data_IF_550768695186
#
_entry.id   IF_550768695186
#
_cell.length_a   1.000
_cell.length_b   1.000
_cell.length_c   1.000
_cell.angle_alpha   90.00
_cell.angle_beta   90.00
_cell.angle_gamma   90.00
#
_symmetry.space_group_name_H-M   'P 1'
#
loop_
_entity.id
_entity.type
_entity.pdbx_description
1 polymer ?
#
# COMPACT_ATOMS: atom_id res chain seq x y z
N UNK A 1 29.57 -22.27 22.55
CA UNK A 1 29.89 -21.13 23.74
C UNK A 1 28.07 -20.72 23.98
N UNK A 2 27.54 -20.83 25.34
CA UNK A 2 26.61 -20.30 25.70
C UNK A 2 26.32 -19.52 26.55
N UNK A 3 25.81 -18.17 26.52
CA UNK A 3 25.80 -16.98 27.58
C UNK A 3 24.19 -17.63 28.39
N UNK A 4 24.28 -18.11 29.57
CA UNK A 4 23.22 -18.38 30.70
C UNK A 4 23.64 -17.23 31.93
N UNK A 5 22.29 -16.58 32.27
CA UNK A 5 21.98 -16.01 33.05
C UNK A 5 22.72 -14.85 34.21
N UNK A 6 22.41 -13.72 33.88
CA UNK A 6 22.48 -12.50 35.04
C UNK A 6 21.41 -11.39 35.01
N UNK A 7 20.63 -12.43 35.25
CA UNK A 7 19.12 -11.90 36.05
C UNK A 7 19.11 -11.56 37.57
N UNK A 8 19.81 -10.75 38.13
CA UNK A 8 19.24 -10.89 40.30
C UNK A 8 18.24 -10.70 40.05
N UNK A 9 17.43 -11.45 40.65
CA UNK A 9 15.81 -10.73 41.61
C UNK A 9 16.01 -9.80 42.02
N UNK A 10 15.27 -8.81 42.10
CA UNK A 10 15.16 -7.80 43.18
C UNK A 10 14.34 -8.46 44.74
N UNK A 11 15.20 -8.67 45.86
CA UNK A 11 14.67 -8.97 47.00
C UNK A 11 13.31 -8.06 47.41
N UNK A 12 12.34 -8.94 48.02
CA UNK A 12 11.09 -8.02 48.37
C UNK A 12 11.07 -7.94 49.15
N UNK A 13 11.10 -6.27 49.60
CA UNK A 13 10.91 -5.37 50.84
C UNK A 13 8.91 -5.41 50.62
N UNK A 14 8.67 -5.17 51.89
CA UNK A 14 7.39 -5.34 52.54
C UNK A 14 6.32 -4.19 51.48
N UNK A 15 5.22 -4.19 51.30
CA UNK A 15 4.44 -4.04 50.27
C UNK A 15 3.70 -2.21 50.96
N UNK A 16 4.37 -1.42 50.68
CA UNK A 16 3.79 0.40 50.42
C UNK A 16 2.77 -0.03 48.66
N UNK A 17 1.59 -0.47 49.08
CA UNK A 17 0.86 0.00 48.28
C UNK A 17 0.50 1.37 47.73
N UNK A 18 1.75 1.25 46.80
CA UNK A 18 1.96 2.61 45.58
C UNK A 18 0.65 2.89 45.16
N UNK A 19 -0.70 2.72 45.03
CA UNK A 19 -1.72 3.13 44.45
C UNK A 19 -1.44 4.27 43.50
N UNK A 20 -0.83 3.93 42.25
CA UNK A 20 -0.49 5.11 40.82
C UNK A 20 -1.89 5.58 40.30
N UNK A 21 -2.77 6.63 41.08
CA UNK A 21 -3.72 7.07 40.45
C UNK A 21 -3.07 7.84 39.56
N UNK A 22 -2.75 7.60 38.68
CA UNK A 22 -2.34 8.56 37.62
C UNK A 22 -3.50 8.85 36.94
N UNK A 23 -4.00 9.77 37.06
CA UNK A 23 -5.38 10.64 36.56
C UNK A 23 -4.67 11.83 35.40
N UNK A 24 -4.60 10.31 34.20
CA UNK A 24 -4.24 11.41 33.16
C UNK A 24 -4.77 11.99 32.32
N UNK A 25 -5.12 13.43 32.85
CA UNK A 25 -5.46 14.28 32.00
C UNK A 25 -5.80 14.63 30.44
N UNK A 26 -6.37 14.01 29.56
CA UNK A 26 -6.23 13.48 28.04
C UNK A 26 -6.98 15.19 27.71
N UNK A 27 -5.71 15.86 27.29
CA UNK A 27 -6.23 17.56 26.61
C UNK A 27 -6.67 17.24 24.74
N UNK A 28 -7.95 17.84 24.62
CA UNK A 28 -8.05 18.03 23.26
C UNK A 28 -7.69 19.49 22.54
N UNK A 29 -6.60 19.55 21.68
CA UNK A 29 -6.56 20.90 20.57
C UNK A 29 -7.34 20.77 19.90
N UNK A 30 -8.58 21.66 19.47
CA UNK A 30 -9.38 22.36 18.76
C UNK A 30 -8.69 22.83 17.44
N UNK A 31 -7.97 22.90 17.65
CA UNK A 31 -6.92 23.86 16.21
C UNK A 31 -5.97 23.00 15.30
N UNK A 32 -6.04 22.43 14.06
CA UNK A 32 -5.07 21.53 13.77
C UNK A 32 -3.93 22.06 13.17
N UNK A 33 -2.86 21.59 13.69
CA UNK A 33 -1.76 22.08 13.93
C UNK A 33 -0.58 20.74 12.96
N UNK A 34 -1.38 19.90 12.70
CA UNK A 34 -0.64 19.25 11.59
C UNK A 34 -1.70 19.36 10.64
N UNK A 35 -1.18 19.16 9.49
CA UNK A 35 -1.66 18.72 7.73
C UNK A 35 -0.72 17.01 7.57
N UNK A 36 -1.25 16.57 7.45
CA UNK A 36 -1.25 15.57 6.27
C UNK A 36 -1.46 15.70 4.94
N UNK A 37 -0.33 15.03 4.15
CA UNK A 37 -0.52 15.61 2.93
C UNK A 37 0.26 13.87 1.92
N UNK A 38 -0.60 14.09 1.05
CA UNK A 38 -0.60 12.50 0.28
C UNK A 38 0.94 13.20 -0.59
N UNK A 39 1.65 12.38 -0.71
CA UNK A 39 3.07 12.57 -2.08
C UNK A 39 3.07 11.08 -2.65
N UNK A 40 2.52 10.87 -4.22
CA UNK A 40 2.72 10.17 -5.01
C UNK A 40 3.87 9.99 -4.88
N UNK A 41 4.68 8.74 -5.04
CA UNK A 41 5.90 8.43 -5.46
C UNK A 41 6.04 7.71 -6.94
N UNK A 42 6.48 8.46 -7.53
CA UNK A 42 6.58 7.87 -8.96
C UNK A 42 7.44 6.35 -8.89
N UNK A 43 7.33 4.88 -8.55
CA UNK A 43 7.85 4.33 -8.73
C UNK A 43 9.35 3.61 -9.81
N UNK A 44 10.16 4.45 -9.79
CA UNK A 44 11.34 4.38 -10.60
C UNK A 44 11.57 2.83 -10.61
N UNK A 45 11.63 2.71 -12.39
CA UNK A 45 11.90 1.48 -12.62
C UNK A 45 12.79 0.09 -12.49
N UNK A 46 12.66 -0.78 -11.49
CA UNK A 46 12.86 -1.84 -11.17
C UNK A 46 14.47 -1.80 -12.18
N UNK A 47 15.44 -1.95 -11.64
CA UNK A 47 16.98 -2.37 -12.43
C UNK A 47 16.86 -3.73 -12.89
N UNK A 48 17.10 -3.57 -14.22
CA UNK A 48 17.86 -5.03 -14.94
C UNK A 48 18.90 -5.86 -14.55
N UNK A 49 18.35 -7.26 -14.36
CA UNK A 49 18.76 -7.97 -13.85
C UNK A 49 19.21 -8.99 -14.79
N UNK A 50 20.66 -9.47 -15.19
CA UNK A 50 21.10 -10.24 -16.11
C UNK A 50 20.65 -11.35 -16.01
N UNK A 51 20.27 -12.06 -17.11
CA UNK A 51 20.80 -14.27 -17.54
C UNK A 51 20.84 -15.08 -16.54
N UNK A 52 19.61 -15.78 -16.20
CA UNK A 52 20.00 -16.91 -15.59
C UNK A 52 19.26 -18.06 -16.39
N UNK A 53 19.59 -19.28 -17.01
CA UNK A 53 18.98 -19.96 -17.87
C UNK A 53 18.24 -20.80 -17.34
N UNK A 54 17.07 -21.39 -17.90
CA UNK A 54 15.74 -22.08 -17.42
C UNK A 54 15.93 -23.55 -18.14
N UNK A 55 16.20 -24.48 -17.34
CA UNK A 55 16.20 -25.95 -17.58
C UNK A 55 15.87 -26.87 -16.26
N UNK A 56 14.38 -27.43 -16.19
CA UNK A 56 14.05 -28.15 -15.03
C UNK A 56 13.04 -27.64 -13.73
N UNK A 57 11.94 -27.50 -13.64
CA UNK A 57 11.52 -27.96 -12.80
C UNK A 57 9.55 -27.86 -13.37
N UNK A 58 9.41 -29.19 -13.72
CA UNK A 58 7.95 -30.13 -14.26
C UNK A 58 7.70 -30.76 -13.40
N UNK A 59 6.48 -30.86 -12.62
CA UNK A 59 6.14 -31.47 -11.01
C UNK A 59 6.65 -31.47 -10.08
N UNK A 60 5.86 -30.38 -9.35
CA UNK A 60 4.86 -31.07 -8.18
C UNK A 60 3.54 -29.68 -7.65
N UNK A 61 2.43 -30.07 -7.66
CA UNK A 61 1.55 -28.99 -7.26
C UNK A 61 0.72 -30.11 -6.39
N UNK A 62 1.08 -29.71 -4.92
CA UNK A 62 -0.22 -30.27 -3.74
C UNK A 62 0.44 -29.33 -2.59
N UNK A 63 -0.44 -29.31 -1.99
CA UNK A 63 -0.45 -27.65 -0.86
C UNK A 63 0.17 -28.45 0.53
N UNK A 64 1.41 -27.79 0.77
CA UNK A 64 1.69 -27.92 2.12
C UNK A 64 2.82 -26.20 2.37
N UNK A 65 2.62 -25.96 3.56
CA UNK A 65 3.59 -25.03 4.17
C UNK A 65 4.71 -25.21 4.08
N UNK A 66 5.14 -23.47 3.78
CA UNK A 66 6.96 -23.18 3.93
C UNK A 66 6.94 -21.90 4.88
N UNK A 67 7.61 -21.89 5.92
CA UNK A 67 8.40 -21.37 7.13
C UNK A 67 9.60 -21.11 5.97
N UNK A 68 9.92 -19.75 5.60
CA UNK A 68 10.79 -18.35 5.85
C UNK A 68 10.26 -17.52 5.63
N UNK A 69 10.07 -16.45 6.72
CA UNK A 69 9.88 -14.85 7.16
C UNK A 69 8.46 -14.73 5.57
N UNK A 70 7.48 -15.64 5.73
CA UNK A 70 5.98 -15.06 5.57
C UNK A 70 5.81 -14.11 6.61
N UNK A 71 5.72 -13.03 6.75
CA UNK A 71 4.52 -11.86 7.71
C UNK A 71 3.21 -12.09 6.73
N UNK A 72 2.26 -13.12 7.44
CA UNK A 72 0.88 -13.03 7.08
C UNK A 72 0.63 -11.63 7.32
N UNK A 73 0.57 -10.87 5.60
CA UNK A 73 -0.71 -9.89 5.53
C UNK A 73 -0.10 -9.09 4.04
N UNK A 74 -0.59 -8.96 3.05
CA UNK A 74 0.46 -8.10 2.12
C UNK A 74 -0.10 -6.69 2.84
N UNK A 75 0.78 -6.02 3.45
CA UNK A 75 1.42 -4.88 3.47
C UNK A 75 1.39 -3.66 2.20
N UNK A 76 0.60 -3.04 2.07
CA UNK A 76 0.51 -1.80 0.94
C UNK A 76 1.55 -0.67 2.03
N UNK A 77 2.53 -0.12 1.76
CA UNK A 77 3.29 0.87 1.88
C UNK A 77 2.85 2.16 1.10
N UNK A 78 2.71 3.33 2.10
CA UNK A 78 1.93 4.11 1.33
C UNK A 78 2.82 5.02 2.12
N UNK A 79 3.66 6.13 1.08
CA UNK A 79 4.62 7.19 1.65
C UNK A 79 3.92 8.65 1.76
N UNK A 80 3.52 9.20 2.71
CA UNK A 80 2.79 10.47 3.08
C UNK A 80 4.06 11.26 3.70
N UNK A 81 3.59 12.32 3.48
CA UNK A 81 4.65 13.67 3.62
C UNK A 81 3.96 14.61 4.93
N UNK A 82 4.13 14.40 6.48
CA UNK A 82 3.87 15.75 7.16
C UNK A 82 4.45 17.03 7.61
N UNK A 83 3.85 18.08 7.69
CA UNK A 83 4.52 19.01 8.13
C UNK A 83 4.02 19.32 9.66
N UNK A 84 4.79 19.59 10.86
CA UNK A 84 4.65 19.86 12.15
C UNK A 84 4.50 21.54 12.34
N UNK A 85 3.80 22.58 12.70
CA UNK A 85 4.00 23.63 13.09
C UNK A 85 3.63 23.17 15.02
N UNK A 86 4.79 24.08 15.54
CA UNK A 86 5.03 24.65 16.77
C UNK A 86 5.12 23.72 18.27
N UNK A 87 5.54 22.75 18.30
CA UNK A 87 5.67 21.99 19.35
C UNK A 87 7.09 21.68 20.30
N UNK A 88 6.70 22.07 21.54
CA UNK A 88 8.35 21.89 22.45
C UNK A 88 8.63 20.60 21.85
N UNK A 89 10.25 20.62 22.14
CA UNK A 89 11.14 19.80 21.90
C UNK A 89 11.18 18.38 21.94
N UNK A 90 10.00 17.54 22.56
CA UNK A 90 10.36 16.65 23.53
C UNK A 90 8.61 15.88 23.79
N UNK A 91 8.60 15.80 22.17
CA UNK A 91 7.18 14.84 22.19
C UNK A 91 7.19 14.00 21.45
N UNK A 92 6.22 12.64 21.91
CA UNK A 92 6.22 11.16 20.76
C UNK A 92 5.12 11.35 20.41
N UNK A 93 4.70 11.46 18.88
CA UNK A 93 3.71 11.51 17.78
C UNK A 93 3.38 10.39 17.63
N UNK A 94 1.49 9.88 17.98
CA UNK A 94 1.63 8.47 16.48
C UNK A 94 0.17 9.50 16.27
N UNK A 95 0.33 8.86 14.84
CA UNK A 95 -0.97 9.00 14.41
C UNK A 95 -1.86 8.00 14.22
N UNK A 96 -3.09 7.90 14.04
CA UNK A 96 -4.56 7.45 13.77
C UNK A 96 -5.33 7.34 12.87
N UNK A 97 -5.31 6.10 11.62
CA UNK A 97 -5.99 6.40 10.64
C UNK A 97 -7.25 5.14 10.94
N UNK A 98 -8.10 5.76 10.80
CA UNK A 98 -9.18 4.79 11.75
C UNK A 98 -10.17 4.56 9.98
N UNK A 99 -10.58 3.26 9.50
CA UNK A 99 -11.26 3.16 7.91
C UNK A 99 -12.61 2.43 8.77
N UNK A 100 -13.67 1.87 8.28
CA UNK A 100 -15.14 0.76 7.65
C UNK A 100 -13.98 -0.58 8.35
N UNK A 101 -14.53 -1.13 9.54
CA UNK A 101 -14.01 -2.61 9.53
C UNK A 101 -13.65 -3.17 8.16
N UNK A 102 -14.83 -3.35 7.34
CA UNK A 102 -15.73 -4.41 6.26
C UNK A 102 -14.11 -3.87 5.31
N UNK A 103 -13.41 -2.65 5.24
CA UNK A 103 -12.50 -2.50 4.93
C UNK A 103 -10.63 -2.88 4.65
N UNK A 104 -11.00 -3.00 6.08
CA UNK A 104 -9.64 -3.74 7.23
C UNK A 104 -8.81 -3.01 7.78
N UNK A 105 -7.58 -2.98 7.96
CA UNK A 105 -7.18 -2.02 9.37
C UNK A 105 -6.12 -1.28 8.61
N UNK A 106 -5.81 -0.33 9.27
CA UNK A 106 -4.04 0.59 9.63
C UNK A 106 -3.33 0.57 10.63
N UNK A 107 -2.03 0.28 10.55
CA UNK A 107 -1.50 0.03 11.96
C UNK A 107 -1.33 1.65 12.53
N UNK A 108 -1.28 1.78 13.69
CA UNK A 108 -0.55 3.05 14.21
C UNK A 108 0.71 3.63 13.60
N UNK A 109 0.51 4.92 13.18
CA UNK A 109 2.11 5.22 12.98
C UNK A 109 2.90 6.21 13.92
N UNK A 110 4.32 5.43 14.08
CA UNK A 110 4.82 5.83 15.05
C UNK A 110 5.70 7.14 14.41
N UNK A 111 6.06 8.45 14.94
CA UNK A 111 6.68 9.17 14.02
C UNK A 111 7.46 9.61 15.49
N UNK A 112 7.69 9.20 16.42
CA UNK A 112 8.39 9.66 17.59
C UNK A 112 8.52 11.04 17.64
N UNK A 113 9.79 11.38 18.00
CA UNK A 113 10.27 12.73 18.55
C UNK A 113 9.91 13.41 17.39
N UNK A 114 9.59 14.86 17.47
CA UNK A 114 9.76 15.86 16.41
C UNK A 114 10.24 16.79 17.00
N UNK A 115 11.20 17.60 16.49
CA UNK A 115 12.35 18.50 16.95
C UNK A 115 11.97 19.70 16.06
N UNK A 116 11.24 20.30 16.56
CA UNK A 116 10.79 21.79 16.02
C UNK A 116 12.10 22.84 15.60
N UNK A 117 13.34 22.68 15.79
CA UNK A 117 13.93 23.13 14.84
C UNK A 117 14.02 22.55 13.70
N UNK A 118 14.00 21.92 13.41
CA UNK A 118 14.13 21.06 12.31
C UNK A 118 13.38 21.74 11.03
N UNK A 119 11.87 22.38 11.15
CA UNK A 119 10.95 22.91 10.56
C UNK A 119 11.35 21.58 9.08
N UNK A 120 11.58 20.39 9.70
CA UNK A 120 11.77 19.21 8.27
C UNK A 120 10.44 18.50 8.41
N UNK A 121 10.16 18.35 6.89
CA UNK A 121 8.56 17.89 6.65
C UNK A 121 9.23 16.22 6.85
N UNK A 122 8.54 15.67 7.66
CA UNK A 122 8.40 13.96 7.96
C UNK A 122 7.74 13.47 6.90
N UNK A 123 9.08 12.15 6.20
CA UNK A 123 7.48 11.41 5.20
C UNK A 123 7.58 10.05 6.26
N UNK A 124 6.39 9.69 5.86
CA UNK A 124 5.81 8.78 7.15
C UNK A 124 5.32 7.48 6.18
N UNK A 125 5.51 6.61 6.61
CA UNK A 125 5.48 4.90 5.49
C UNK A 125 3.79 4.91 6.67
N UNK A 126 2.75 4.36 5.95
CA UNK A 126 1.35 3.82 6.14
C UNK A 126 1.34 2.63 5.88
N UNK A 127 1.39 1.93 6.84
CA UNK A 127 1.15 0.33 6.72
C UNK A 127 -0.41 -0.05 6.94
N UNK A 128 -0.70 -0.82 5.87
CA UNK A 128 -2.25 -0.91 6.23
C UNK A 128 -2.68 -1.82 5.14
N UNK A 129 -3.85 -2.64 5.80
CA UNK A 129 -3.85 -4.42 5.89
C UNK A 129 -5.55 -4.46 5.03
N UNK A 130 -5.90 -4.34 3.77
CA UNK A 130 -7.36 -4.06 3.13
C UNK A 130 -7.25 -5.45 3.02
N UNK A 131 -8.89 -5.87 3.59
CA UNK A 131 -9.75 -6.97 3.02
C UNK A 131 -9.99 -6.53 1.42
N UNK A 132 -10.50 -5.35 0.87
CA UNK A 132 -10.77 -5.02 -0.32
C UNK A 132 -9.80 -3.77 -1.15
N UNK A 133 -9.61 -3.56 -2.22
CA UNK A 133 -8.78 -2.51 -2.95
C UNK A 133 -9.45 -1.58 -3.11
N UNK A 134 -10.66 -1.13 -2.52
CA UNK A 134 -11.71 -0.23 -2.73
C UNK A 134 -10.91 1.34 -2.40
N UNK A 135 -11.46 2.65 -2.88
CA UNK A 135 -10.85 4.05 -2.29
C UNK A 135 -11.92 3.84 -0.70
N UNK A 136 -10.89 4.58 -0.11
CA UNK A 136 -11.84 4.55 1.10
C UNK A 136 -10.87 5.92 1.95
N UNK A 137 -12.04 6.77 2.67
CA UNK A 137 -11.76 8.17 3.25
C UNK A 137 -11.14 7.52 4.84
N UNK A 138 -10.56 7.77 5.27
CA UNK A 138 -9.96 7.33 6.99
C UNK A 138 -10.02 8.80 7.58
N UNK A 139 -10.62 8.46 8.82
CA UNK A 139 -11.05 9.25 9.71
C UNK A 139 -9.34 9.22 10.38
N UNK A 140 -9.27 11.07 10.33
CA UNK A 140 -7.30 11.08 11.03
C UNK A 140 -7.17 11.53 12.24
N UNK A 141 -6.72 11.26 13.36
CA UNK A 141 -6.16 11.68 14.56
C UNK A 141 -4.51 11.68 14.99
N UNK A 142 -3.90 12.99 15.51
CA UNK A 142 -2.85 12.29 16.45
C UNK A 142 -2.81 12.16 17.94
N UNK A 143 -2.14 11.31 18.63
CA UNK A 143 -1.94 11.57 20.02
C UNK A 143 -0.20 11.72 20.38
N UNK A 144 -0.12 12.40 21.41
CA UNK A 144 1.00 13.39 21.14
C UNK A 144 1.20 13.73 22.86
N UNK A 145 2.72 13.73 23.41
CA UNK A 145 2.52 14.05 24.91
C UNK A 145 3.59 15.46 24.99
N UNK A 146 3.19 16.38 25.97
CA UNK A 146 3.51 17.50 25.57
C UNK A 146 3.66 17.90 27.19
N UNK A 147 4.88 17.93 28.01
CA UNK A 147 5.20 18.01 29.45
C UNK A 147 4.46 17.64 30.06
N UNK A 148 4.64 15.73 30.04
CA UNK A 148 3.78 14.61 30.42
C UNK A 148 2.73 14.71 30.60
N UNK A 149 2.08 15.24 29.51
CA UNK A 149 0.38 15.53 29.63
C UNK A 149 0.31 14.67 28.37
N UNK A 150 -0.85 13.84 27.82
CA UNK A 150 -1.41 13.14 26.54
C UNK A 150 -2.54 14.89 26.26
N UNK A 151 -2.40 14.82 24.96
CA UNK A 151 -2.77 15.45 23.98
C UNK A 151 -3.66 14.68 22.36
N UNK A 152 -4.62 14.47 22.28
CA UNK A 152 -5.59 14.44 20.80
C UNK A 152 -5.79 15.67 19.96
N UNK A 153 -5.73 15.11 18.55
CA UNK A 153 -5.71 16.58 17.67
C UNK A 153 -6.45 15.49 16.51
N UNK A 154 -7.73 16.19 16.13
CA UNK A 154 -8.41 15.49 14.98
C UNK A 154 -7.64 15.93 14.04
N UNK A 155 -7.37 15.33 13.12
CA UNK A 155 -6.44 15.92 11.51
C UNK A 155 -8.07 15.75 10.50
N UNK A 156 -7.14 16.44 9.18
CA UNK A 156 -8.26 16.41 7.69
C UNK A 156 -8.41 14.58 7.48
N UNK A 157 -9.46 14.64 7.46
CA UNK A 157 -9.39 12.87 6.55
C UNK A 157 -8.88 12.45 5.58
N UNK A 158 -8.14 11.32 5.68
CA UNK A 158 -6.74 10.94 4.78
C UNK A 158 -7.45 9.94 3.45
N UNK A 159 -7.58 10.61 2.51
CA UNK A 159 -8.29 9.47 1.30
C UNK A 159 -6.90 8.94 0.74
N UNK A 160 -7.53 7.33 0.60
CA UNK A 160 -7.54 6.53 0.20
C UNK A 160 -7.67 5.89 -1.53
N UNK A 161 -6.65 6.07 -2.64
CA UNK A 161 -7.03 6.61 -3.64
C UNK A 161 -7.01 4.71 -4.06
N UNK A 162 -7.96 4.30 -5.50
CA UNK A 162 -7.82 2.88 -5.99
C UNK A 162 -6.03 2.84 -6.34
N UNK A 163 -5.86 3.84 -6.98
CA UNK A 163 -4.22 3.94 -7.39
C UNK A 163 -3.17 3.85 -6.57
N UNK A 164 -3.42 4.03 -5.54
CA UNK A 164 -2.60 3.65 -3.48
C UNK A 164 -2.31 2.16 -3.97
N UNK A 165 -2.92 1.28 -4.48
CA UNK A 165 -2.99 0.10 -4.38
C UNK A 165 -2.08 -0.64 -5.43
N UNK A 166 -2.21 -0.04 -6.71
CA UNK A 166 -1.62 -0.32 -7.65
C UNK A 166 -0.21 -0.98 -7.37
N UNK A 167 0.37 -2.24 -7.41
CA UNK A 167 1.31 -3.15 -7.23
C UNK A 167 1.64 -3.57 -8.40
N UNK A 168 3.10 -3.63 -9.01
CA UNK A 168 3.44 -5.09 -9.65
C UNK A 168 3.11 -6.33 -9.61
N UNK A 169 3.09 -7.09 -10.60
CA UNK A 169 2.47 -8.35 -10.09
C UNK A 169 3.54 -8.79 -9.27
N UNK A 170 3.43 -10.15 -8.24
CA UNK A 170 4.44 -10.42 -6.85
C UNK A 170 4.57 -11.79 -7.99
N UNK A 171 5.59 -11.68 -8.55
CA UNK A 171 6.62 -12.53 -9.06
C UNK A 171 7.98 -12.98 -8.28
N UNK A 172 7.71 -14.48 -7.60
CA UNK A 172 8.87 -15.07 -7.09
C UNK A 172 10.06 -15.11 -7.68
N UNK A 173 11.49 -14.78 -6.89
CA UNK A 173 12.35 -14.88 -7.25
C UNK A 173 12.81 -16.50 -7.92
N UNK A 174 13.24 -16.53 -9.38
CA UNK A 174 13.59 -17.81 -9.93
C UNK A 174 12.07 -18.31 -10.40
N UNK A 175 11.06 -17.83 -10.68
CA UNK A 175 10.26 -18.32 -11.75
C UNK A 175 10.82 -18.14 -12.77
N UNK A 176 10.19 -19.24 -13.40
CA UNK A 176 10.83 -19.60 -14.82
C UNK A 176 10.07 -18.65 -16.12
N UNK A 177 8.52 -18.07 -15.41
CA UNK A 177 8.24 -17.94 -16.26
C UNK A 177 8.14 -16.42 -16.06
N UNK A 178 8.03 -15.56 -17.66
CA UNK A 178 8.06 -13.98 -17.57
C UNK A 178 7.00 -13.50 -17.28
N UNK A 179 7.43 -11.92 -17.03
CA UNK A 179 5.81 -11.35 -16.80
C UNK A 179 5.21 -11.27 -17.60
N UNK A 180 5.39 -11.12 -18.88
CA UNK A 180 4.39 -11.62 -20.53
C UNK A 180 3.42 -13.05 -20.31
N UNK A 181 4.40 -13.88 -19.80
CA UNK A 181 4.51 -15.09 -19.90
C UNK A 181 3.01 -15.02 -18.80
N UNK A 182 3.00 -14.71 -17.24
CA UNK A 182 2.49 -14.49 -16.28
C UNK A 182 1.30 -13.70 -16.70
N UNK A 183 1.12 -12.25 -17.06
CA UNK A 183 0.15 -11.87 -17.91
C UNK A 183 -0.55 -12.48 -18.43
N UNK A 184 -0.50 -13.40 -19.56
CA UNK A 184 -0.99 -14.07 -20.59
C UNK A 184 -2.05 -15.30 -20.08
N UNK A 185 -1.17 -15.98 -19.10
CA UNK A 185 -1.87 -16.98 -18.25
C UNK A 185 -3.43 -16.61 -17.21
N UNK A 186 -2.61 -15.76 -16.94
CA UNK A 186 -3.64 -14.77 -15.98
C UNK A 186 -4.80 -14.43 -17.28
N UNK A 187 -5.11 -13.53 -17.95
CA UNK A 187 -5.35 -12.62 -18.86
C UNK A 187 -6.71 -14.18 -19.46
N UNK A 188 -5.74 -14.91 -20.11
CA UNK A 188 -6.55 -16.16 -20.48
C UNK A 188 -7.34 -16.64 -19.68
N UNK A 189 -7.16 -16.99 -18.10
CA UNK A 189 -7.79 -17.67 -17.02
C UNK A 189 -9.21 -16.42 -16.97
N UNK A 190 -8.96 -15.12 -16.72
CA UNK A 190 -9.92 -14.07 -16.58
C UNK A 190 -11.02 -14.26 -17.82
N UNK A 191 -10.52 -14.48 -19.29
CA UNK A 191 -11.30 -14.78 -20.10
C UNK A 191 -12.17 -15.43 -20.15
N UNK A 192 -11.73 -16.84 -20.25
CA UNK A 192 -12.48 -18.00 -20.24
C UNK A 192 -13.67 -18.05 -18.76
N UNK A 193 -13.19 -17.29 -17.73
CA UNK A 193 -14.18 -17.34 -16.08
C UNK A 193 -15.37 -15.90 -16.90
N UNK A 194 -15.41 -14.98 -17.66
CA UNK A 194 -16.07 -14.02 -17.66
C UNK A 194 -17.14 -13.89 -17.41
N UNK A 195 -17.92 -13.38 -16.40
CA UNK A 195 -19.59 -13.83 -16.40
C UNK A 195 -19.70 -14.62 -14.97
N UNK A 196 -18.66 -15.35 -14.52
CA UNK A 196 -18.49 -16.06 -13.44
C UNK A 196 -18.24 -15.50 -12.48
N UNK A 197 -16.92 -15.34 -12.14
CA UNK A 197 -15.65 -14.73 -11.48
C UNK A 197 -14.43 -14.04 -11.35
N UNK A 198 -14.66 -13.09 -13.25
CA UNK A 198 -13.84 -12.42 -13.45
C UNK A 198 -15.22 -11.45 -14.47
N UNK A 199 -14.75 -10.21 -14.48
CA UNK A 199 -15.10 -9.02 -15.43
C UNK A 199 -14.52 -8.11 -16.33
N UNK A 200 -14.61 -7.90 -17.57
CA UNK A 200 -14.01 -6.97 -18.54
C UNK A 200 -14.81 -6.11 -18.62
N UNK A 201 -14.46 -5.35 -19.27
CA UNK A 201 -14.76 -3.28 -19.36
C UNK A 201 -13.38 -2.99 -20.40
N UNK A 202 -14.32 -2.10 -21.11
CA UNK A 202 -13.67 -1.49 -22.31
C UNK A 202 -13.78 -0.09 -22.48
N UNK A 203 -12.42 0.52 -22.23
CA UNK A 203 -12.37 2.43 -22.37
C UNK A 203 -11.61 2.94 -23.44
N UNK A 204 -12.23 3.92 -23.95
CA UNK A 204 -11.38 4.98 -24.73
C UNK A 204 -11.05 6.62 -23.86
N UNK A 205 -9.73 6.62 -24.15
CA UNK A 205 -9.35 7.71 -23.18
C UNK A 205 -8.35 8.69 -24.22
N UNK A 206 -8.28 10.09 -24.57
CA UNK A 206 -7.80 10.92 -24.97
C UNK A 206 -6.37 10.64 -23.98
N UNK A 207 -5.23 10.24 -24.33
CA UNK A 207 -4.32 9.93 -23.56
C UNK A 207 -2.91 9.01 -24.74
N UNK A 208 -2.11 10.13 -24.61
CA UNK A 208 -0.88 9.79 -25.50
C UNK A 208 0.00 7.92 -24.93
N UNK A 209 0.65 7.73 -25.55
CA UNK A 209 1.42 6.79 -25.00
C UNK A 209 2.46 7.31 -23.96
N UNK A 210 2.92 7.92 -24.22
CA UNK A 210 4.11 8.57 -22.97
C UNK A 210 3.20 9.16 -21.80
N UNK A 211 2.54 9.64 -21.65
CA UNK A 211 1.47 10.10 -20.51
C UNK A 211 0.78 8.80 -19.82
N UNK A 212 0.67 7.69 -20.50
CA UNK A 212 0.14 6.66 -20.20
C UNK A 212 1.53 5.72 -19.41
N UNK A 213 2.40 5.98 -19.94
CA UNK A 213 4.08 5.40 -19.64
C UNK A 213 4.59 5.86 -18.11
N UNK A 214 4.07 7.37 -17.98
CA UNK A 214 4.35 8.03 -17.08
C UNK A 214 3.45 7.49 -15.79
N UNK A 215 2.49 7.09 -15.74
CA UNK A 215 1.45 6.54 -14.52
C UNK A 215 1.69 5.23 -14.96
N UNK A 216 1.99 4.12 -15.37
CA UNK A 216 1.97 2.57 -15.44
C UNK A 216 2.95 2.14 -15.96
N UNK A 217 4.48 2.74 -16.64
CA UNK A 217 5.29 2.25 -16.97
C UNK A 217 6.38 1.49 -16.17
N UNK A 218 6.24 2.13 -14.69
CA UNK A 218 6.33 0.84 -13.84
C UNK A 218 5.59 -1.13 -13.42
N UNK A 219 4.56 -0.32 -14.61
CA UNK A 219 3.72 -1.89 -14.07
C UNK A 219 3.36 -2.74 -15.29
N UNK A 220 4.32 -2.17 -16.34
CA UNK A 220 3.80 -2.69 -17.89
C UNK A 220 4.59 -3.87 -18.02
N UNK A 221 4.17 -5.33 -18.18
CA UNK A 221 4.39 -6.80 -18.61
C UNK A 221 5.01 -7.06 -19.93
N UNK A 222 4.81 -6.14 -20.78
CA UNK A 222 4.98 -6.36 -22.23
C UNK A 222 4.85 -4.79 -22.93
N UNK A 223 5.84 -4.90 -24.02
CA UNK A 223 5.61 -3.82 -24.98
C UNK A 223 5.02 -4.49 -26.23
N UNK A 224 4.49 -4.34 -27.32
CA UNK A 224 3.96 -4.65 -28.57
C UNK A 224 4.52 -4.11 -29.55
N UNK A 225 5.86 -4.08 -29.70
CA UNK A 225 6.85 -2.85 -30.62
C UNK A 225 5.86 -2.80 -31.91
N UNK A 226 5.86 -3.49 -32.65
CA UNK A 226 4.65 -3.60 -33.87
C UNK A 226 3.53 -3.10 -33.87
N UNK A 227 2.91 -3.30 -32.57
CA UNK A 227 1.14 -2.73 -32.45
C UNK A 227 0.97 -1.45 -32.12
N UNK A 228 1.74 -1.04 -31.62
CA UNK A 228 1.78 0.26 -30.86
C UNK A 228 0.80 -0.41 -29.62
N UNK A 229 1.11 -0.93 -28.92
CA UNK A 229 0.12 -1.74 -27.87
C UNK A 229 0.62 -2.42 -26.64
N UNK A 230 0.45 -2.42 -25.26
CA UNK A 230 1.29 -2.32 -24.21
C UNK A 230 0.42 -3.52 -23.54
N UNK A 231 0.91 -4.46 -22.45
CA UNK A 231 0.42 -5.22 -21.58
C UNK A 231 0.84 -4.42 -20.44
N UNK A 232 -0.41 -4.42 -19.13
CA UNK A 232 -0.04 -3.72 -18.08
C UNK A 232 -0.99 -4.77 -16.66
N UNK A 233 0.12 -5.44 -15.99
CA UNK A 233 -0.36 -6.42 -14.91
C UNK A 233 -0.81 -5.29 -13.49
N UNK A 234 -1.52 -5.46 -13.05
CA UNK A 234 -1.48 -5.00 -11.16
C UNK A 234 -2.11 -5.40 -10.88
N UNK A 235 -1.54 -6.16 -9.36
CA UNK A 235 -1.82 -6.76 -8.47
C UNK A 235 -2.68 -6.00 -7.24
N UNK A 236 -3.34 -6.28 -6.80
CA UNK A 236 -4.15 -5.69 -5.93
C UNK A 236 -4.51 -6.31 -4.40
N UNK A 237 -3.84 -5.55 -3.90
CA UNK A 237 -4.02 -6.61 -1.79
C UNK A 237 -5.55 -6.57 -1.54
N UNK A 238 -6.20 -7.31 -1.43
CA UNK A 238 -5.12 -8.60 -0.26
C UNK A 238 -4.81 -9.54 -1.46
N UNK A 239 -5.36 -9.91 -2.69
CA UNK A 239 -4.83 -11.09 -3.73
C UNK A 239 -5.51 -11.09 -5.12
N UNK A 240 -6.24 -9.76 -5.33
CA UNK A 240 -6.64 -9.68 -6.73
C UNK A 240 -5.99 -8.63 -7.90
N UNK A 241 -6.63 -9.05 -8.62
CA UNK A 241 -5.81 -8.56 -10.36
C UNK A 241 -6.52 -7.66 -11.33
N UNK A 242 -5.64 -6.93 -11.61
CA UNK A 242 -6.74 -5.88 -12.54
C UNK A 242 -5.02 -5.69 -13.74
N UNK A 243 -5.90 -6.86 -14.91
CA UNK A 243 -5.31 -6.63 -16.20
C UNK A 243 -5.44 -5.75 -16.99
N UNK A 244 -4.63 -5.16 -18.20
CA UNK A 244 -5.37 -4.62 -18.97
C UNK A 244 -4.00 -4.52 -20.59
N UNK A 245 -5.39 -4.32 -21.65
CA UNK A 245 -4.44 -4.43 -23.10
C UNK A 245 -4.76 -3.47 -23.35
N UNK A 246 -3.51 -2.38 -24.10
CA UNK A 246 -4.00 -1.06 -24.36
C UNK A 246 -3.38 -0.64 -25.74
N UNK A 247 -3.89 -0.71 -26.39
CA UNK A 247 -3.63 0.22 -28.02
C UNK A 247 -3.70 1.54 -27.68
N UNK A 248 -2.61 2.02 -28.79
CA UNK A 248 -2.58 3.81 -28.87
C UNK A 248 -3.11 4.00 -30.85
N UNK A 249 -3.76 4.76 -30.64
CA UNK A 249 -4.32 5.82 -31.96
C UNK A 249 -4.61 6.64 -31.70
N UNK A 250 -3.94 7.93 -32.47
CA UNK A 250 -4.16 9.35 -33.27
C UNK A 250 -4.13 10.04 -31.15
N UNK A 251 -3.26 9.40 -30.59
CA UNK A 251 -3.51 10.39 -29.09
C UNK A 251 -4.70 9.88 -28.64
N UNK A 252 -5.27 8.61 -28.54
CA UNK A 252 -6.20 8.11 -27.80
C UNK A 252 -5.89 6.38 -27.48
N UNK A 253 -6.31 6.29 -26.38
CA UNK A 253 -5.75 4.68 -26.02
C UNK A 253 -6.79 4.19 -25.64
N UNK A 254 -6.99 3.00 -26.33
CA UNK A 254 -8.28 1.66 -26.00
C UNK A 254 -7.88 0.95 -25.11
N UNK A 255 -8.49 0.98 -23.71
CA UNK A 255 -7.82 -0.12 -23.20
C UNK A 255 -8.99 -1.09 -22.58
N UNK A 256 -8.73 -2.35 -22.64
CA UNK A 256 -9.15 -3.29 -22.09
C UNK A 256 -8.60 -3.91 -20.61
N UNK A 257 -9.74 -3.62 -19.84
CA UNK A 257 -9.81 -4.11 -18.21
C UNK A 257 -10.26 -5.86 -18.23
N UNK A 258 -9.52 -6.14 -17.74
CA UNK A 258 -9.83 -7.83 -16.98
C UNK A 258 -9.70 -8.07 -15.21
N UNK A 259 -10.43 -8.10 -14.79
CA UNK A 259 -10.21 -8.08 -13.22
C UNK A 259 -11.03 -9.62 -13.03
N UNK A 260 -10.55 -9.79 -11.46
CA UNK A 260 -11.19 -10.92 -10.58
C UNK A 260 -12.27 -10.46 -9.34
N UNK A 261 -12.48 -9.18 -9.65
CA UNK A 261 -13.50 -8.23 -8.93
C UNK A 261 -14.84 -7.55 -9.63
N UNK A 262 -15.79 -7.93 -8.99
CA UNK A 262 -16.78 -7.25 -9.76
C UNK A 262 -17.09 -5.81 -9.18
N UNK A 263 -16.97 -5.93 -8.03
CA UNK A 263 -17.35 -4.38 -7.01
C UNK A 263 -16.09 -3.55 -7.52
N UNK A 264 -14.60 -4.15 -7.88
CA UNK A 264 -13.66 -3.26 -7.88
C UNK A 264 -13.87 -2.72 -9.76
N UNK A 265 -14.57 -3.19 -10.58
CA UNK A 265 -14.73 -2.80 -11.42
C UNK A 265 -15.78 -1.31 -11.70
N UNK A 266 -16.58 -1.39 -10.73
CA UNK A 266 -17.08 -0.07 -10.68
C UNK A 266 -16.07 0.70 -10.75
N UNK A 267 -15.34 1.00 -9.45
CA UNK A 267 -14.25 1.91 -9.03
C UNK A 267 -12.91 2.06 -10.11
N UNK A 268 -12.43 1.16 -10.67
CA UNK A 268 -11.85 0.89 -12.29
C UNK A 268 -12.74 1.79 -13.05
N UNK A 269 -13.81 1.63 -13.33
CA UNK A 269 -14.52 2.12 -14.66
C UNK A 269 -14.60 3.88 -13.84
N UNK A 270 -14.66 4.06 -13.33
CA UNK A 270 -14.70 5.31 -12.13
C UNK A 270 -13.06 6.51 -12.97
N UNK A 271 -12.22 5.65 -12.29
CA UNK A 271 -11.16 5.93 -12.06
C UNK A 271 -10.59 6.24 -13.71
N UNK A 272 -10.67 5.37 -14.78
CA UNK A 272 -10.84 5.85 -15.82
C UNK A 272 -11.85 6.72 -16.61
N UNK A 273 -12.92 7.24 -16.08
CA UNK A 273 -13.55 8.45 -16.41
C UNK A 273 -12.85 9.49 -15.84
N UNK A 274 -12.65 9.40 -14.83
CA UNK A 274 -12.12 10.73 -14.30
C UNK A 274 -10.35 11.14 -14.83
N UNK A 275 -9.80 10.33 -15.60
CA UNK A 275 -8.27 10.68 -15.91
C UNK A 275 -8.65 11.30 -17.02
N UNK A 276 -8.25 12.58 -17.01
CA UNK A 276 -7.55 13.19 -18.37
C UNK A 276 -6.46 14.02 -17.76
#
# INVERSE_FOLDING_TARGET
MQLKELLRTPKHGPKDKVEFHSSRTVKKVDVPFLRLSKQRQTMAKAVEHDHLCPQQVAKQVHPTEIRTSISSSSAAKLNTTSTLANYATESALAIFLEVPESWGKIDPIMVGHVDRRQNKRTVLDIVCFPECSYPVIAAARAEFSINNAMHLCSLEPFKLDLEDFFQPLPLLDGTPMSPSEVFACLWSHLEENCGTTSHISVHTQPCSRDKFLIRFGSLVTEELQGENSLHVAIFLPPGKHLLMKVAFKDDCAVVRLATDDIFLLAHINSYFKTWS
#
